data_IF_676956613054
#
_entry.id   IF_676956613054
#
_cell.length_a   1.000
_cell.length_b   1.000
_cell.length_c   1.000
_cell.angle_alpha   90.00
_cell.angle_beta   90.00
_cell.angle_gamma   90.00
#
_symmetry.space_group_name_H-M   'P 1'
#
loop_
_entity.id
_entity.type
_entity.pdbx_description
1 polymer ?
#
# COMPACT_ATOMS: atom_id res chain seq x y z
N UNK A 1 28.04 12.53 7.39
CA UNK A 1 27.34 11.68 6.91
C UNK A 1 26.31 11.65 7.53
N UNK A 2 25.08 10.68 7.48
CA UNK A 2 23.42 11.06 8.07
C UNK A 2 23.76 10.31 9.53
N UNK A 3 24.84 9.66 9.91
CA UNK A 3 25.24 9.68 11.81
C UNK A 3 25.38 10.94 12.08
N UNK A 4 26.17 12.22 11.80
CA UNK A 4 26.22 12.93 12.04
C UNK A 4 25.42 13.93 12.34
N UNK A 5 24.26 13.29 11.95
CA UNK A 5 22.72 14.74 12.30
C UNK A 5 22.31 14.30 13.64
N UNK A 6 21.92 15.17 14.41
CA UNK A 6 20.41 15.12 15.35
C UNK A 6 19.83 13.84 14.95
N UNK A 7 19.04 12.99 15.78
CA UNK A 7 18.06 11.91 15.24
C UNK A 7 17.01 12.34 15.06
N UNK A 8 16.42 13.73 15.49
CA UNK A 8 15.57 14.59 15.12
C UNK A 8 15.84 15.32 13.43
N UNK A 9 16.90 15.67 13.20
CA UNK A 9 16.80 16.37 11.81
C UNK A 9 16.88 15.44 10.93
N UNK A 10 17.58 13.89 11.59
CA UNK A 10 17.19 12.51 10.84
C UNK A 10 15.57 12.55 10.22
N UNK A 11 14.85 12.29 11.30
CA UNK A 11 12.95 12.34 11.30
C UNK A 11 12.40 12.95 11.01
N UNK A 12 13.17 14.59 10.94
CA UNK A 12 12.07 15.61 9.63
C UNK A 12 12.62 15.41 8.38
N UNK A 13 13.53 15.29 8.24
CA UNK A 13 14.13 15.31 6.67
C UNK A 13 13.28 13.91 5.92
N UNK A 14 13.40 12.85 6.79
CA UNK A 14 12.23 11.38 6.18
C UNK A 14 11.02 11.73 6.18
N UNK A 15 10.49 13.11 6.80
CA UNK A 15 9.10 13.29 7.01
C UNK A 15 8.76 13.80 5.99
N UNK A 16 9.45 14.76 5.69
CA UNK A 16 9.78 15.26 4.31
C UNK A 16 9.40 14.89 3.25
N UNK A 17 10.27 13.57 3.29
CA UNK A 17 10.48 12.92 1.89
C UNK A 17 8.42 11.61 1.93
N UNK A 18 7.97 11.74 3.13
CA UNK A 18 6.77 11.35 3.52
C UNK A 18 5.84 12.05 2.36
N UNK A 19 5.78 13.74 3.08
CA UNK A 19 4.93 14.73 1.88
C UNK A 19 4.72 14.84 0.76
N UNK A 20 6.55 14.38 0.48
CA UNK A 20 6.37 14.31 -1.23
C UNK A 20 5.74 12.89 -1.59
N UNK A 21 5.69 11.65 -0.88
CA UNK A 21 5.03 10.79 -1.41
C UNK A 21 3.38 11.17 -1.62
N UNK A 22 3.02 11.20 -0.70
CA UNK A 22 1.37 12.15 -0.73
C UNK A 22 1.34 12.75 -1.65
N UNK A 23 1.99 13.72 -2.15
CA UNK A 23 1.70 14.21 -2.89
C UNK A 23 2.02 13.88 -4.43
N UNK A 24 2.33 13.04 -4.40
CA UNK A 24 2.74 12.33 -5.81
C UNK A 24 1.51 11.11 -5.75
N UNK A 25 1.11 10.44 -4.90
CA UNK A 25 -0.11 9.63 -4.90
C UNK A 25 -1.82 10.58 -5.02
N UNK A 26 -1.62 11.90 -4.45
CA UNK A 26 -2.65 12.53 -4.85
C UNK A 26 -2.46 12.96 -6.12
N UNK A 27 -1.30 13.01 -6.91
CA UNK A 27 -1.27 13.50 -8.20
C UNK A 27 -1.43 12.55 -9.17
N UNK A 28 -1.10 11.03 -8.72
CA UNK A 28 -1.56 10.21 -9.19
C UNK A 28 -2.80 9.82 -9.68
N UNK A 29 -3.47 9.77 -8.23
CA UNK A 29 -5.14 9.50 -8.72
C UNK A 29 -5.95 10.68 -8.74
N UNK A 30 -5.68 11.95 -9.05
CA UNK A 30 -6.33 12.75 -10.10
C UNK A 30 -5.81 12.81 -11.38
N UNK A 31 -5.07 12.18 -12.12
CA UNK A 31 -4.82 11.41 -13.14
C UNK A 31 -5.50 10.70 -13.38
N UNK A 32 -6.20 9.49 -12.67
CA UNK A 32 -6.99 8.59 -12.86
C UNK A 32 -8.73 9.38 -12.90
N UNK A 33 -8.80 10.04 -12.05
CA UNK A 33 -10.05 11.02 -11.70
C UNK A 33 -10.37 11.45 -12.86
N UNK A 34 -9.48 12.00 -14.00
CA UNK A 34 -9.18 12.86 -15.04
C UNK A 34 -9.95 11.77 -16.44
N UNK A 35 -9.60 10.41 -15.81
CA UNK A 35 -10.25 10.06 -17.07
C UNK A 35 -11.44 8.58 -16.80
N UNK A 36 -12.00 8.95 -15.89
CA UNK A 36 -13.17 8.54 -15.07
C UNK A 36 -14.61 8.22 -16.54
N UNK A 37 -14.11 8.99 -17.58
CA UNK A 37 -15.28 8.85 -18.51
C UNK A 37 -15.18 7.90 -19.52
N UNK A 38 -14.20 7.44 -19.17
CA UNK A 38 -13.20 6.10 -20.37
C UNK A 38 -12.94 4.82 -19.73
N UNK A 39 -12.25 5.26 -18.52
CA UNK A 39 -11.72 3.83 -17.56
C UNK A 39 -12.31 3.71 -15.97
N UNK A 40 -12.63 2.33 -16.18
CA UNK A 40 -12.47 2.22 -14.51
C UNK A 40 -11.73 1.86 -13.83
N UNK A 41 -10.98 3.32 -12.91
CA UNK A 41 -9.63 3.01 -12.64
C UNK A 41 -9.65 2.50 -11.12
N UNK A 42 -8.17 2.51 -10.77
CA UNK A 42 -7.97 1.88 -9.15
C UNK A 42 -6.33 2.59 -9.21
N UNK A 43 -6.10 2.32 -7.83
CA UNK A 43 -4.62 2.70 -7.32
C UNK A 43 -4.18 2.20 -6.53
N UNK A 44 -3.18 1.12 -6.80
CA UNK A 44 -2.15 0.45 -5.30
C UNK A 44 -0.95 1.08 -5.38
N UNK A 45 -0.50 1.47 -4.11
CA UNK A 45 0.43 1.93 -3.83
C UNK A 45 1.23 1.00 -2.32
N UNK A 46 2.25 0.46 -2.61
CA UNK A 46 2.52 -0.42 -1.10
C UNK A 46 4.43 -0.13 -1.47
N UNK A 47 4.55 0.33 -0.08
CA UNK A 47 6.20 0.45 -0.12
C UNK A 47 7.26 -1.17 -0.52
N UNK A 48 8.46 -0.93 -0.81
CA UNK A 48 8.75 -2.42 -0.80
C UNK A 48 9.50 -2.88 0.76
N UNK A 49 9.97 -1.81 1.70
CA UNK A 49 10.09 -2.05 2.60
C UNK A 49 10.43 -0.46 3.50
N UNK A 50 10.40 -0.54 5.00
CA UNK A 50 10.77 0.68 6.25
C UNK A 50 12.49 1.23 6.44
N UNK A 51 12.60 2.11 7.26
CA UNK A 51 13.86 2.60 7.28
C UNK A 51 13.92 2.80 9.02
N UNK A 52 15.25 2.08 9.46
CA UNK A 52 15.52 2.60 10.37
C UNK A 52 16.71 3.77 10.25
N UNK A 53 15.99 4.75 11.71
CA UNK A 53 16.54 6.08 11.56
C UNK A 53 17.33 6.62 12.38
N UNK A 54 17.91 5.63 13.42
CA UNK A 54 18.96 5.33 14.55
C UNK A 54 18.44 4.57 15.55
N UNK A 55 17.44 3.74 15.23
CA UNK A 55 16.91 3.42 16.91
C UNK A 55 18.04 2.32 17.27
N UNK A 56 18.37 1.89 17.81
CA UNK A 56 19.14 1.42 18.91
C UNK A 56 20.88 1.02 18.03
N UNK A 57 21.22 2.82 17.35
CA UNK A 57 22.27 2.60 16.67
C UNK A 57 21.85 2.24 14.80
N UNK A 58 20.89 1.77 14.53
CA UNK A 58 20.51 1.09 13.17
C UNK A 58 20.25 2.16 12.28
N UNK A 59 20.92 2.30 11.38
CA UNK A 59 20.44 2.99 10.19
C UNK A 59 20.08 2.41 8.61
N UNK A 60 19.34 3.30 7.93
CA UNK A 60 19.04 3.08 6.58
C UNK A 60 18.20 1.63 6.97
N UNK A 61 18.59 0.37 5.44
CA UNK A 61 17.62 -0.71 5.32
C UNK A 61 18.63 -1.73 4.95
N UNK A 62 18.00 -2.75 5.02
CA UNK A 62 18.81 -4.00 4.41
C UNK A 62 19.49 -5.02 5.39
N UNK A 63 18.78 -4.95 7.14
CA UNK A 63 19.36 -6.00 8.16
C UNK A 63 18.19 -7.45 7.66
N UNK A 64 19.30 -8.12 7.62
CA UNK A 64 18.55 -9.60 7.31
C UNK A 64 17.49 -9.85 8.22
N UNK A 65 16.06 -10.04 7.39
CA UNK A 65 14.91 -10.25 7.66
C UNK A 65 14.36 -10.91 9.06
N UNK A 66 15.48 -11.80 9.60
CA UNK A 66 15.04 -12.26 10.80
C UNK A 66 15.58 -11.66 12.02
N UNK A 67 16.18 -10.37 11.69
CA UNK A 67 16.87 -9.71 13.10
C UNK A 67 16.57 -8.37 12.53
N UNK A 68 15.72 -7.55 11.74
CA UNK A 68 15.25 -6.55 11.03
C UNK A 68 14.37 -5.77 11.65
N UNK A 69 14.40 -4.67 12.30
CA UNK A 69 13.36 -3.98 13.44
C UNK A 69 12.36 -3.79 12.85
N UNK A 70 10.89 -3.88 13.13
CA UNK A 70 9.65 -3.48 12.71
C UNK A 70 9.83 -2.22 11.28
N UNK A 71 10.69 -1.37 12.44
CA UNK A 71 10.89 0.03 11.10
C UNK A 71 11.39 -0.12 9.55
N UNK A 72 11.70 -1.68 9.11
CA UNK A 72 12.25 -1.72 8.17
C UNK A 72 11.13 -2.81 7.39
N UNK A 73 9.81 -3.20 8.28
CA UNK A 73 9.15 -4.21 8.05
C UNK A 73 8.13 -4.15 7.51
N UNK A 74 7.16 -3.09 8.36
CA UNK A 74 5.88 -2.63 8.73
C UNK A 74 6.19 -1.04 7.60
N UNK A 75 5.38 -1.34 6.61
CA UNK A 75 5.22 -0.60 5.26
C UNK A 75 3.99 0.06 5.12
N UNK A 76 3.42 1.25 4.43
CA UNK A 76 2.66 1.63 4.00
C UNK A 76 1.71 0.71 2.81
N UNK A 77 0.37 0.08 2.88
CA UNK A 77 -0.25 -0.19 1.72
C UNK A 77 -1.59 0.47 1.81
N UNK A 78 -1.96 1.41 0.39
CA UNK A 78 -3.00 2.18 0.16
C UNK A 78 -3.55 1.77 -1.16
N UNK A 79 -5.04 1.30 -1.04
CA UNK A 79 -5.87 0.60 -2.29
C UNK A 79 -6.74 2.30 -2.33
N UNK A 80 -7.12 2.48 -3.54
CA UNK A 80 -7.53 3.63 -4.03
C UNK A 80 -8.78 2.97 -5.48
N UNK A 81 -10.03 2.59 -5.04
CA UNK A 81 -10.90 2.43 -5.94
C UNK A 81 -11.94 3.88 -6.73
N UNK A 82 -11.84 3.69 -7.96
CA UNK A 82 -12.69 4.92 -8.59
C UNK A 82 -14.37 4.19 -7.64
N UNK A 83 -15.45 5.07 -7.51
CA UNK A 83 -16.47 4.94 -7.49
C UNK A 83 -17.46 4.08 -8.74
N UNK A 84 -16.81 4.18 -9.78
CA UNK A 84 -17.14 3.54 -10.77
C UNK A 84 -16.53 2.14 -10.68
N UNK A 85 -15.49 1.65 -10.14
CA UNK A 85 -15.17 0.30 -9.84
C UNK A 85 -16.04 -0.22 -8.91
N UNK A 86 -15.60 0.75 -7.79
CA UNK A 86 -16.57 -0.27 -6.58
C UNK A 86 -18.00 -0.68 -6.65
N UNK A 87 -18.20 0.17 -7.49
CA UNK A 87 -19.65 -0.09 -8.24
C UNK A 87 -19.80 -1.46 -9.30
N UNK A 88 -19.06 -1.62 -9.98
CA UNK A 88 -18.88 -2.29 -11.55
C UNK A 88 -18.78 -3.89 -10.49
N UNK A 89 -17.25 -3.83 -9.75
CA UNK A 89 -16.62 -4.84 -8.97
C UNK A 89 -17.93 -5.17 -7.96
N UNK A 90 -18.81 -4.79 -7.28
CA UNK A 90 -19.28 -4.66 -6.03
C UNK A 90 -18.14 -4.68 -4.69
N UNK A 91 -17.34 -3.92 -4.88
CA UNK A 91 -17.01 -4.04 -3.49
C UNK A 91 -17.30 -2.76 -2.80
N UNK A 92 -17.63 -3.58 -1.44
CA UNK A 92 -18.34 -3.31 -0.15
C UNK A 92 -16.96 -2.30 0.48
N UNK A 93 -17.22 -0.52 0.32
CA UNK A 93 -15.99 0.44 0.87
C UNK A 93 -15.71 0.61 2.66
N UNK A 94 -17.29 -0.02 2.79
CA UNK A 94 -17.18 -0.09 4.33
C UNK A 94 -16.83 -1.49 5.30
N UNK A 95 -16.52 -2.27 3.84
CA UNK A 95 -16.07 -3.54 4.73
C UNK A 95 -14.98 -3.02 4.37
N UNK A 96 -13.91 -2.73 3.16
CA UNK A 96 -12.61 -2.85 3.03
C UNK A 96 -12.04 -1.76 4.61
N UNK A 97 -13.01 -0.37 4.76
CA UNK A 97 -12.31 0.32 5.82
C UNK A 97 -12.26 -0.32 7.04
N UNK A 98 -13.00 -1.21 7.35
CA UNK A 98 -12.97 -1.95 8.62
C UNK A 98 -11.93 -3.09 8.82
N UNK A 99 -11.76 -3.80 7.63
CA UNK A 99 -10.69 -4.62 7.08
C UNK A 99 -9.41 -4.32 7.33
N UNK A 100 -8.84 -2.92 6.49
CA UNK A 100 -7.77 -2.61 6.67
C UNK A 100 -7.74 -1.32 8.12
N UNK A 101 -8.22 -1.87 8.98
CA UNK A 101 -8.42 -1.27 10.52
C UNK A 101 -7.95 -2.60 11.42
N UNK A 102 -8.39 -3.58 11.26
CA UNK A 102 -8.86 -4.81 12.16
C UNK A 102 -7.73 -6.18 12.05
N UNK A 103 -7.40 -5.98 10.29
CA UNK A 103 -6.74 -6.78 10.17
C UNK A 103 -5.40 -6.77 9.73
N UNK A 104 -4.32 -7.67 9.20
CA UNK A 104 -3.09 -7.62 9.08
C UNK A 104 -2.45 -8.47 7.79
N UNK A 105 -1.78 -7.64 6.83
CA UNK A 105 -1.46 -8.40 5.53
C UNK A 105 -0.11 -7.56 5.69
N UNK A 106 0.59 -8.25 4.60
CA UNK A 106 1.55 -8.56 3.73
C UNK A 106 1.77 -8.45 2.20
N UNK A 107 2.85 -8.30 1.75
CA UNK A 107 3.35 -8.28 0.68
C UNK A 107 2.77 -9.67 0.00
N UNK A 108 2.56 -11.00 0.09
CA UNK A 108 2.02 -12.00 -0.32
C UNK A 108 0.62 -11.61 -1.04
N UNK A 109 -0.28 -10.61 -0.11
CA UNK A 109 -1.37 -10.61 -0.35
C UNK A 109 -1.30 -9.63 -2.51
N UNK A 110 -0.05 -9.38 -2.68
CA UNK A 110 0.16 -8.03 -3.60
C UNK A 110 -0.36 -8.93 -4.60
N UNK A 111 -0.15 -10.13 -5.08
CA UNK A 111 -0.18 -10.87 -6.52
C UNK A 111 -1.27 -11.16 -6.79
N UNK A 112 -2.25 -11.49 -5.62
CA UNK A 112 -3.44 -12.20 -6.07
C UNK A 112 -4.41 -10.52 -5.64
N UNK A 113 -4.55 -9.43 -5.13
CA UNK A 113 -4.91 -8.58 -4.91
C UNK A 113 -4.93 -7.67 -6.80
N UNK A 114 -3.47 -8.21 -7.59
CA UNK A 114 -3.37 -7.24 -8.68
C UNK A 114 -4.05 -7.86 -9.49
N UNK A 115 -3.89 -9.49 -9.93
CA UNK A 115 -4.87 -10.16 -10.66
C UNK A 115 -7.00 -10.16 -10.50
N UNK A 116 -6.85 -9.97 -9.03
CA UNK A 116 -8.30 -9.84 -8.80
C UNK A 116 -8.86 -8.16 -9.33
N UNK A 117 -8.01 -7.13 -9.25
CA UNK A 117 -8.28 -6.24 -9.25
C UNK A 117 -8.80 -6.24 -11.03
N UNK A 118 -7.48 -6.57 -12.12
CA UNK A 118 -7.47 -6.55 -13.10
C UNK A 118 -8.40 -7.36 -13.94
N UNK A 119 -9.79 -8.59 -12.90
CA UNK A 119 -10.12 -9.43 -13.39
C UNK A 119 -9.57 -10.56 -14.22
N UNK A 120 -8.24 -10.63 -14.00
CA UNK A 120 -7.25 -12.05 -14.89
C UNK A 120 -7.81 -13.50 -14.23
N UNK A 121 -8.21 -14.11 -15.52
CA UNK A 121 -8.53 -15.55 -14.97
C UNK A 121 -7.42 -15.94 -14.92
N UNK A 122 -6.63 -16.54 -14.21
CA UNK A 122 -5.60 -17.93 -13.79
C UNK A 122 -5.48 -18.66 -12.84
N UNK A 123 -5.36 -20.16 -12.50
CA UNK A 123 -4.89 -20.83 -12.06
C UNK A 123 -4.10 -20.19 -10.48
N UNK A 124 -3.29 -19.58 -10.88
CA UNK A 124 -2.56 -18.77 -10.26
C UNK A 124 -2.80 -17.63 -8.97
N UNK A 125 -4.61 -17.78 -9.51
CA UNK A 125 -5.38 -16.69 -8.36
C UNK A 125 -5.56 -17.31 -6.93
N UNK A 126 -5.46 -16.89 -6.20
CA UNK A 126 -5.48 -17.00 -4.84
C UNK A 126 -6.55 -16.46 -3.95
N UNK A 127 -7.90 -16.98 -3.80
CA UNK A 127 -8.93 -15.96 -3.35
C UNK A 127 -8.56 -15.84 -2.04
N UNK A 128 -8.26 -16.40 -1.64
CA UNK A 128 -7.20 -16.00 0.08
C UNK A 128 -6.38 -14.82 0.30
N UNK A 129 -5.72 -15.04 -0.56
CA UNK A 129 -4.37 -13.47 -0.77
C UNK A 129 -4.96 -12.91 -0.95
N UNK A 130 -6.55 -11.82 -2.07
CA UNK A 130 -6.98 -11.14 -2.59
C UNK A 130 -7.39 -10.50 -1.59
N UNK A 131 -6.97 -9.26 -0.90
CA UNK A 131 -7.52 -7.92 0.09
C UNK A 131 -9.36 -8.11 -0.18
N UNK A 132 -9.21 -7.90 -1.79
CA UNK A 132 -10.65 -7.47 -1.78
C UNK A 132 -11.46 -8.40 -2.00
N UNK A 133 -11.55 -9.64 -2.15
CA UNK A 133 -12.50 -11.07 -2.18
C UNK A 133 -13.69 -10.74 -1.33
N UNK A 134 -13.19 -11.10 0.13
CA UNK A 134 -14.38 -10.62 1.22
C UNK A 134 -15.05 -9.41 1.72
N UNK A 135 -14.55 -8.53 0.48
CA UNK A 135 -15.41 -7.45 0.74
C UNK A 135 -16.10 -7.19 -0.89
N UNK A 136 -15.95 -7.98 -1.48
CA UNK A 136 -16.79 -8.36 -2.74
C UNK A 136 -18.37 -9.01 -2.82
N UNK A 137 -19.12 -8.30 -3.21
CA UNK A 137 -20.74 -9.14 -3.09
C UNK A 137 -20.24 -10.13 -3.93
N UNK A 138 -20.91 -11.76 -3.53
CA UNK A 138 -21.01 -12.74 -4.48
C UNK A 138 -21.79 -12.31 -5.87
N UNK A 139 -21.90 -12.42 -6.97
CA UNK A 139 -22.30 -12.41 -8.13
C UNK A 139 -23.89 -13.11 -7.96
#
# INVERSE_FOLDING_TARGET
QIQDCSQQQLINTYDNTLVNVDHIVDKAINVLRAHQDRFTTSLVYLSDHGESLGENGAYLHGLPYAIAPDTQKHVPLLIWLSDDYQKRYAVNRSCLNKLAATDDFSQDNLFSTMLGLTGTATHEYVPADDILTSCRSQP
#
